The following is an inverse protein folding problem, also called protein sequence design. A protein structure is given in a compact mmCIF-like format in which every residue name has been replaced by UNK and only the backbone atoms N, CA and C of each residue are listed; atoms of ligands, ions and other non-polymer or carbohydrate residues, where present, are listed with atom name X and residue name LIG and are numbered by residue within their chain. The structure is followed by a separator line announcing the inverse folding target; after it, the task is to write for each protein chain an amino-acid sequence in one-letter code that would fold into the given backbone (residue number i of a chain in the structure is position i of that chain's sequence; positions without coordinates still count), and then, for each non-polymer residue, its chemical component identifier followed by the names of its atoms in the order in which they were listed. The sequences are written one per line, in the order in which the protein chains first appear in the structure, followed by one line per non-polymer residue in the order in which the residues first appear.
data_IF_527806515941
#
_entry.id   IF_527806515941
#
_cell.length_a   1.000
_cell.length_b   1.000
_cell.length_c   1.000
_cell.angle_alpha   90.00
_cell.angle_beta   90.00
_cell.angle_gamma   90.00
#
_symmetry.space_group_name_H-M   'P 1'
#
loop_
_entity.id
_entity.type
_entity.pdbx_description
1 polymer ?
#
# COMPACT_ATOMS: atom_id res chain seq x y z
N UNK A 1 70.06 -11.35 -26.07
CA UNK A 1 69.23 -9.73 -25.36
C UNK A 1 68.20 -9.98 -25.26
N UNK A 2 67.64 -10.54 -23.71
CA UNK A 2 66.16 -10.96 -23.76
C UNK A 2 66.07 -10.23 -22.35
N UNK A 3 65.03 -9.15 -22.60
CA UNK A 3 64.61 -8.51 -21.70
C UNK A 3 63.09 -8.86 -21.02
N UNK A 4 63.08 -9.96 -19.97
CA UNK A 4 62.14 -9.77 -19.40
C UNK A 4 62.05 -9.87 -17.84
N UNK A 5 61.24 -9.62 -17.31
CA UNK A 5 61.24 -9.93 -15.81
C UNK A 5 61.20 -9.51 -14.38
N UNK A 6 61.46 -8.10 -14.24
CA UNK A 6 61.51 -7.26 -13.13
C UNK A 6 60.73 -6.48 -12.62
N UNK A 7 59.10 -6.93 -13.45
CA UNK A 7 58.32 -5.62 -12.88
C UNK A 7 57.27 -6.76 -12.30
N UNK A 8 57.26 -8.14 -11.96
CA UNK A 8 56.06 -9.15 -11.25
C UNK A 8 56.54 -9.62 -10.30
N UNK A 9 58.23 -9.46 -10.07
CA UNK A 9 58.76 -10.29 -8.58
C UNK A 9 58.33 -9.08 -7.24
N UNK A 10 58.43 -7.28 -7.99
CA UNK A 10 58.13 -6.32 -6.91
C UNK A 10 56.88 -6.08 -6.69
N UNK A 11 55.80 -6.63 -7.38
CA UNK A 11 54.28 -6.39 -7.08
C UNK A 11 54.10 -7.62 -5.88
N UNK A 12 54.59 -8.88 -6.66
CA UNK A 12 54.36 -9.76 -5.72
C UNK A 12 55.06 -9.53 -3.97
N UNK A 13 56.49 -9.00 -4.10
CA UNK A 13 56.62 -9.55 -2.99
C UNK A 13 56.11 -8.07 -2.32
N UNK A 14 55.83 -6.96 -2.99
CA UNK A 14 54.51 -6.02 -1.78
C UNK A 14 53.16 -6.67 -1.34
N UNK A 15 52.90 -7.40 -2.54
CA UNK A 15 51.58 -8.33 -1.95
C UNK A 15 52.03 -9.33 -1.12
N UNK A 16 52.97 -9.56 -1.20
CA UNK A 16 53.42 -11.02 0.33
C UNK A 16 53.95 -10.02 1.58
N UNK A 17 54.46 -8.75 1.44
CA UNK A 17 55.31 -7.71 2.63
C UNK A 17 53.86 -7.02 3.18
N UNK A 18 52.82 -6.72 1.97
CA UNK A 18 51.25 -6.13 2.93
C UNK A 18 50.34 -7.41 3.25
N UNK A 19 50.69 -8.62 3.11
CA UNK A 19 50.08 -9.43 3.77
C UNK A 19 50.71 -9.92 5.00
N UNK A 20 52.04 -9.81 5.10
CA UNK A 20 52.87 -9.95 6.35
C UNK A 20 52.66 -9.13 7.38
N UNK A 21 52.53 -7.72 6.84
CA UNK A 21 52.35 -5.80 7.95
C UNK A 21 51.22 -6.21 8.43
N UNK A 22 49.96 -6.66 7.75
CA UNK A 22 48.26 -6.69 7.76
C UNK A 22 48.36 -8.27 9.19
N UNK A 23 49.23 -9.18 8.95
CA UNK A 23 49.50 -10.57 9.70
C UNK A 23 49.93 -9.96 10.96
N UNK A 24 50.70 -8.93 10.64
CA UNK A 24 51.73 -8.58 12.09
C UNK A 24 51.23 -7.54 13.06
N UNK A 25 50.43 -6.43 12.03
CA UNK A 25 49.74 -5.17 12.71
C UNK A 25 48.31 -6.91 13.70
N UNK A 26 47.93 -7.85 13.32
CA UNK A 26 47.05 -8.37 14.09
C UNK A 26 47.80 -8.98 14.90
N UNK A 27 48.75 -9.44 15.09
CA UNK A 27 49.85 -9.98 16.07
C UNK A 27 49.99 -9.02 16.77
N UNK A 28 49.99 -7.82 16.70
CA UNK A 28 50.43 -6.63 17.28
C UNK A 28 49.13 -6.38 18.31
N UNK A 29 47.88 -6.37 17.66
CA UNK A 29 46.81 -6.11 18.50
C UNK A 29 46.24 -6.88 19.74
N UNK A 30 45.85 -6.55 20.91
CA UNK A 30 45.40 -6.63 22.14
C UNK A 30 45.30 -8.06 22.19
N UNK A 31 45.06 -8.85 21.06
CA UNK A 31 44.26 -10.45 20.93
C UNK A 31 45.66 -11.01 20.88
N UNK A 32 46.84 -10.52 19.91
CA UNK A 32 48.11 -11.08 19.49
C UNK A 32 49.07 -11.04 20.66
N UNK A 33 49.02 -10.20 21.12
CA UNK A 33 49.61 -9.69 22.63
C UNK A 33 49.32 -11.32 23.91
N UNK A 34 47.85 -11.00 24.03
CA UNK A 34 47.83 -12.00 24.70
C UNK A 34 48.36 -13.61 24.54
N UNK A 35 48.53 -14.03 23.13
CA UNK A 35 48.92 -15.18 22.63
C UNK A 35 50.50 -15.28 22.85
N UNK A 36 51.20 -14.41 22.88
CA UNK A 36 52.57 -14.39 22.85
C UNK A 36 53.55 -14.20 24.71
N UNK A 37 52.69 -13.82 25.59
CA UNK A 37 53.42 -13.47 27.06
C UNK A 37 53.16 -14.83 27.50
N UNK A 38 51.91 -15.87 27.36
CA UNK A 38 51.52 -17.03 28.18
C UNK A 38 50.43 -17.81 27.34
N UNK A 39 51.20 -18.73 26.23
CA UNK A 39 50.14 -19.78 25.36
C UNK A 39 49.23 -20.27 26.27
N UNK A 40 49.03 -20.98 27.33
CA UNK A 40 48.42 -21.70 28.11
C UNK A 40 46.80 -20.57 28.55
N UNK A 41 47.30 -19.54 28.73
CA UNK A 41 45.75 -18.40 29.17
C UNK A 41 45.08 -17.96 27.70
N UNK A 42 46.05 -17.95 27.28
CA UNK A 42 45.35 -17.69 25.51
C UNK A 42 44.38 -18.76 25.11
N UNK A 43 44.87 -20.32 25.52
CA UNK A 43 44.10 -21.37 24.92
C UNK A 43 43.26 -21.60 25.66
N UNK A 44 43.55 -21.13 27.15
CA UNK A 44 41.82 -21.56 28.21
C UNK A 44 41.31 -20.39 27.86
N UNK A 45 41.35 -19.08 27.46
CA UNK A 45 40.29 -17.82 27.13
C UNK A 45 39.77 -18.54 26.00
N UNK A 46 40.70 -18.80 24.92
CA UNK A 46 39.85 -19.18 23.78
C UNK A 46 38.47 -20.34 24.01
N UNK A 47 39.16 -21.78 24.80
CA UNK A 47 38.36 -22.02 25.20
C UNK A 47 36.97 -22.34 25.57
N UNK A 48 37.31 -21.19 26.64
CA UNK A 48 36.20 -20.46 27.22
C UNK A 48 35.65 -19.83 26.53
N UNK A 49 35.89 -19.11 25.56
CA UNK A 49 34.91 -18.20 24.56
C UNK A 49 34.09 -19.46 23.94
N UNK A 50 35.16 -20.21 23.22
CA UNK A 50 34.60 -21.72 22.11
C UNK A 50 32.90 -21.93 23.26
N UNK A 51 33.37 -22.83 24.19
CA UNK A 51 32.48 -23.54 25.34
C UNK A 51 31.27 -22.66 25.87
N UNK A 52 31.81 -20.84 25.61
CA UNK A 52 30.43 -20.28 26.07
C UNK A 52 29.61 -19.47 25.13
N UNK A 53 30.35 -19.64 24.16
CA UNK A 53 29.39 -19.16 22.84
C UNK A 53 28.21 -20.14 22.45
N UNK A 54 28.38 -21.41 22.51
CA UNK A 54 26.97 -22.35 22.87
C UNK A 54 26.22 -21.51 23.37
N UNK A 55 26.70 -21.65 24.84
CA UNK A 55 25.27 -21.55 25.99
C UNK A 55 24.62 -19.98 25.48
N UNK A 56 25.28 -19.28 25.64
CA UNK A 56 25.28 -17.50 25.13
C UNK A 56 24.37 -17.36 23.67
N UNK A 57 25.22 -18.25 22.71
CA UNK A 57 24.86 -18.09 20.89
C UNK A 57 23.24 -18.42 20.80
N UNK A 58 22.74 -20.06 22.01
CA UNK A 58 21.92 -20.00 21.90
C UNK A 58 20.63 -19.46 22.47
N UNK A 59 21.02 -18.61 23.75
CA UNK A 59 20.65 -17.87 24.17
C UNK A 59 19.84 -16.64 23.84
N UNK A 60 21.26 -15.61 23.48
CA UNK A 60 20.60 -14.62 22.49
C UNK A 60 19.84 -15.02 21.11
N UNK A 61 20.14 -16.72 20.45
CA UNK A 61 18.68 -16.80 19.02
C UNK A 61 17.67 -16.96 19.81
N UNK A 62 17.31 -17.86 21.11
CA UNK A 62 16.12 -17.58 21.48
C UNK A 62 15.48 -16.30 21.95
N UNK A 63 16.40 -15.65 22.22
CA UNK A 63 15.37 -14.17 22.76
C UNK A 63 15.39 -13.71 21.53
N UNK A 64 16.01 -13.64 20.50
CA UNK A 64 15.81 -12.86 19.10
C UNK A 64 14.54 -13.77 18.62
N UNK A 65 14.47 -15.20 18.60
CA UNK A 65 13.27 -15.54 18.04
C UNK A 65 12.23 -15.63 18.97
N UNK A 66 12.05 -15.53 20.14
CA UNK A 66 11.28 -15.21 21.48
C UNK A 66 10.92 -13.47 20.97
N UNK A 67 11.27 -12.73 20.95
CA UNK A 67 11.32 -11.46 20.05
C UNK A 67 10.56 -11.58 19.04
N UNK A 68 11.02 -11.83 17.70
CA UNK A 68 10.57 -11.72 16.41
C UNK A 68 9.31 -12.66 16.17
N UNK A 69 8.85 -13.50 17.24
CA UNK A 69 8.05 -14.93 16.99
C UNK A 69 6.32 -13.76 17.11
N UNK A 70 6.03 -12.97 17.88
CA UNK A 70 5.26 -12.17 18.56
C UNK A 70 5.10 -10.58 17.38
N UNK A 71 6.34 -10.64 17.03
CA UNK A 71 5.85 -9.63 16.08
C UNK A 71 5.29 -9.82 14.71
N UNK A 72 5.83 -11.05 14.46
CA UNK A 72 5.62 -11.95 13.10
C UNK A 72 3.93 -12.35 13.75
N UNK A 73 3.31 -13.07 14.59
CA UNK A 73 2.14 -12.70 14.63
C UNK A 73 1.11 -12.00 14.79
N UNK A 74 1.75 -10.91 15.54
CA UNK A 74 1.08 -9.15 15.25
C UNK A 74 0.73 -8.65 13.99
N UNK A 75 1.88 -8.41 12.94
CA UNK A 75 1.59 -8.46 11.22
C UNK A 75 0.41 -9.37 10.96
N UNK A 76 0.96 -10.79 11.19
CA UNK A 76 -0.06 -11.52 10.88
C UNK A 76 -1.63 -11.49 11.16
N UNK A 77 -1.65 -11.21 12.09
CA UNK A 77 -3.35 -10.65 12.75
C UNK A 77 -3.70 -9.66 12.49
N UNK A 78 -3.30 -8.77 12.20
CA UNK A 78 -3.35 -7.37 12.23
C UNK A 78 -3.84 -7.20 10.73
N UNK A 79 -2.83 -8.19 9.75
CA UNK A 79 -3.01 -8.11 8.28
C UNK A 79 -4.04 -9.04 7.96
N UNK A 80 -4.60 -9.79 8.60
CA UNK A 80 -5.88 -10.99 8.60
C UNK A 80 -7.25 -9.74 9.11
N UNK A 81 -7.26 -9.47 10.18
CA UNK A 81 -8.21 -8.38 10.41
C UNK A 81 -8.22 -7.57 9.43
N UNK A 82 -7.39 -6.76 8.78
CA UNK A 82 -7.33 -5.77 8.05
C UNK A 82 -7.76 -6.14 6.40
N UNK A 83 -7.41 -7.45 6.05
CA UNK A 83 -8.08 -8.36 4.70
C UNK A 83 -9.80 -8.37 5.15
N UNK A 84 -10.06 -9.17 5.92
CA UNK A 84 -11.40 -9.65 6.20
C UNK A 84 -12.13 -8.08 6.70
N UNK A 85 -11.96 -6.93 7.13
CA UNK A 85 -11.67 -5.33 7.67
C UNK A 85 -12.49 -5.21 5.76
N UNK A 86 -11.42 -5.18 4.89
CA UNK A 86 -11.62 -4.37 3.73
C UNK A 86 -12.60 -5.20 2.65
N UNK A 87 -12.27 -6.21 2.75
CA UNK A 87 -13.04 -7.57 2.03
C UNK A 87 -14.63 -7.64 2.78
N UNK A 88 -14.99 -7.01 3.99
CA UNK A 88 -16.32 -6.61 4.14
C UNK A 88 -17.59 -5.25 3.69
N UNK A 89 -16.01 -4.28 4.36
CA UNK A 89 -16.20 -3.00 3.90
C UNK A 89 -16.60 -2.69 2.10
N UNK A 90 -15.44 -3.14 1.34
CA UNK A 90 -15.91 -3.36 0.29
C UNK A 90 -16.91 -4.12 -0.62
N UNK A 91 -17.05 -5.47 -0.23
CA UNK A 91 -18.60 -6.23 -0.16
C UNK A 91 -19.98 -5.08 -0.15
N UNK A 92 -19.84 -4.93 1.65
CA UNK A 92 -20.78 -3.61 1.66
C UNK A 92 -20.95 -2.21 0.74
N UNK A 93 -19.73 -1.99 0.38
CA UNK A 93 -19.59 -0.36 -0.65
C UNK A 93 -20.38 -0.69 -1.83
N UNK A 94 -19.59 -2.63 -2.18
CA UNK A 94 -20.34 -2.94 -3.86
C UNK A 94 -22.06 -2.96 -3.96
N UNK A 95 -22.07 -3.49 -2.39
CA UNK A 95 -24.01 -3.24 -2.17
C UNK A 95 -25.14 -2.54 -2.57
N UNK A 96 -24.17 -1.27 -1.60
CA UNK A 96 -24.62 -0.14 -1.53
C UNK A 96 -24.21 0.73 -3.14
N UNK A 97 -23.44 0.58 -3.46
CA UNK A 97 -23.16 1.08 -4.88
C UNK A 97 -24.11 0.46 -6.03
N UNK A 98 -24.58 -0.94 -5.63
CA UNK A 98 -25.49 -1.32 -6.86
C UNK A 98 -26.85 -1.24 -6.34
N UNK A 99 -27.17 -1.14 -5.57
CA UNK A 99 -28.45 -0.29 -4.89
C UNK A 99 -28.53 0.64 -5.35
N UNK A 100 -28.00 1.79 -4.98
CA UNK A 100 -27.74 3.02 -5.54
C UNK A 100 -27.81 3.67 -6.75
N UNK A 101 -27.02 2.75 -7.87
CA UNK A 101 -27.24 2.42 -9.19
C UNK A 101 -28.59 2.57 -9.78
N UNK A 102 -29.17 1.12 -8.85
CA UNK A 102 -30.51 0.69 -8.94
C UNK A 102 -31.94 1.81 -9.25
N UNK A 103 -31.75 2.22 -7.60
CA UNK A 103 -32.24 3.52 -7.47
C UNK A 103 -32.35 4.50 -8.38
N UNK A 104 -31.02 4.70 -8.40
CA UNK A 104 -30.64 6.54 -9.64
C UNK A 104 -31.38 5.65 -10.87
N UNK A 105 -30.91 4.47 -11.62
CA UNK A 105 -31.31 4.24 -12.83
C UNK A 105 -32.81 4.36 -13.17
N UNK A 106 -33.82 3.86 -12.20
CA UNK A 106 -35.20 3.05 -11.80
C UNK A 106 -35.91 4.37 -11.61
N UNK A 107 -35.40 5.73 -11.05
CA UNK A 107 -35.60 7.11 -10.81
C UNK A 107 -35.82 7.82 -12.49
N UNK A 108 -34.55 7.55 -12.75
CA UNK A 108 -34.05 7.91 -13.85
C UNK A 108 -35.18 7.60 -15.44
N UNK A 109 -35.48 6.60 -15.69
CA UNK A 109 -36.34 5.89 -16.38
C UNK A 109 -37.99 6.38 -16.14
N UNK A 110 -38.03 6.35 -14.80
CA UNK A 110 -39.72 6.52 -14.16
C UNK A 110 -39.62 8.10 -14.45
N UNK A 111 -39.25 8.69 -14.23
CA UNK A 111 -38.61 10.66 -14.19
C UNK A 111 -38.98 10.70 -16.11
N UNK A 112 -38.17 9.89 -16.55
CA UNK A 112 -38.32 10.01 -18.50
C UNK A 112 -40.09 9.62 -18.82
N UNK A 113 -40.10 8.71 -18.60
CA UNK A 113 -41.41 8.07 -18.70
C UNK A 113 -42.64 9.17 -18.09
N UNK A 114 -42.46 9.24 -16.86
CA UNK A 114 -43.57 10.57 -16.31
C UNK A 114 -43.41 11.77 -17.03
N UNK A 115 -42.26 12.46 -17.37
CA UNK A 115 -42.39 13.13 -18.69
C UNK A 115 -43.09 13.39 -19.35
N UNK A 116 -42.50 12.34 -20.34
CA UNK A 116 -43.19 12.08 -21.52
C UNK A 116 -45.10 11.65 -21.40
N UNK A 117 -45.33 11.12 -20.28
CA UNK A 117 -46.50 11.10 -19.99
C UNK A 117 -47.69 12.67 -19.53
N UNK A 118 -46.56 13.64 -18.39
CA UNK A 118 -47.09 14.46 -18.23
C UNK A 118 -47.29 15.37 -19.88
N UNK A 119 -46.44 15.37 -20.83
CA UNK A 119 -46.10 16.23 -22.04
C UNK A 119 -47.70 16.05 -22.54
N UNK A 120 -47.91 14.26 -22.62
CA UNK A 120 -49.15 14.36 -22.75
C UNK A 120 -50.39 14.45 -22.73
N UNK A 121 -50.64 14.32 -21.14
CA UNK A 121 -51.69 14.63 -20.60
C UNK A 121 -51.80 16.84 -20.66
N UNK A 122 -50.82 17.20 -20.40
CA UNK A 122 -50.89 18.49 -21.13
C UNK A 122 -51.10 18.74 -22.31
N UNK A 123 -50.82 17.84 -22.84
CA UNK A 123 -50.70 18.46 -24.78
C UNK A 123 -52.81 18.44 -24.73
N UNK A 124 -53.44 17.11 -24.17
CA UNK A 124 -54.50 16.84 -23.98
C UNK A 124 -55.71 17.36 -23.48
N UNK A 125 -54.97 17.70 -22.10
CA UNK A 125 -55.34 19.61 -20.89
C UNK A 125 -55.60 20.44 -21.71
N UNK A 126 -54.63 20.97 -22.69
CA UNK A 126 -54.38 21.83 -23.70
C UNK A 126 -55.53 21.68 -25.11
N UNK A 127 -55.58 20.76 -25.59
CA UNK A 127 -56.81 20.87 -26.49
C UNK A 127 -58.60 20.54 -26.01
N UNK A 128 -58.22 20.20 -24.83
CA UNK A 128 -59.40 20.53 -24.03
C UNK A 128 -59.94 21.85 -23.19
N UNK A 129 -58.96 22.78 -23.40
CA UNK A 129 -58.63 24.33 -22.50
C UNK A 129 -58.82 25.25 -23.87
N UNK A 130 -57.97 24.81 -24.85
CA UNK A 130 -58.31 25.71 -26.50
C UNK A 130 -60.02 25.74 -26.75
N UNK A 131 -60.45 24.73 -26.52
CA UNK A 131 -62.17 24.83 -26.41
C UNK A 131 -62.77 24.85 -25.54
N UNK A 132 -62.29 25.70 -24.28
CA UNK A 132 -63.06 26.35 -23.31
C UNK A 132 -62.46 27.73 -23.01
N UNK A 133 -60.97 27.71 -23.38
CA UNK A 133 -60.47 29.28 -23.72
C UNK A 133 -59.60 30.05 -24.44
N UNK A 134 -60.92 30.30 -25.44
CA UNK A 134 -60.55 31.57 -26.34
C UNK A 134 -60.19 32.39 -26.17
N UNK A 135 -59.64 32.95 -24.73
CA UNK A 135 -59.77 34.33 -24.38
C UNK A 135 -59.19 34.07 -23.06
N UNK A 136 -57.67 34.91 -23.61
CA UNK A 136 -56.41 35.08 -22.55
C UNK A 136 -55.67 33.67 -22.29
N UNK A 137 -54.31 34.45 -22.96
CA UNK A 137 -52.79 33.68 -22.42
C UNK A 137 -52.78 33.57 -21.29
N UNK A 138 -51.51 32.60 -20.71
CA UNK A 138 -50.85 32.57 -19.98
C UNK A 138 -49.80 31.97 -20.09
N UNK A 139 -48.33 32.08 -20.30
CA UNK A 139 -47.04 32.23 -19.46
C UNK A 139 -47.25 30.53 -19.05
N UNK A 140 -46.89 29.66 -19.96
CA UNK A 140 -46.19 27.77 -20.12
C UNK A 140 -44.50 28.63 -20.49
N UNK A 141 -44.11 28.74 -19.92
CA UNK A 141 -42.55 29.14 -19.75
C UNK A 141 -41.61 28.89 -18.27
N UNK A 142 -42.33 29.02 -17.01
CA UNK A 142 -41.94 28.41 -15.77
C UNK A 142 -41.56 26.69 -15.18
N UNK A 143 -42.78 26.62 -15.74
CA UNK A 143 -42.97 25.30 -15.44
C UNK A 143 -41.64 23.81 -15.92
N UNK A 144 -41.18 24.47 -17.48
CA UNK A 144 -40.66 23.62 -18.34
C UNK A 144 -39.00 23.82 -17.82
N UNK A 145 -38.75 25.20 -17.04
CA UNK A 145 -36.94 25.10 -16.27
C UNK A 145 -37.42 24.68 -15.47
N UNK A 146 -37.90 24.32 -14.56
CA UNK A 146 -37.78 23.63 -13.28
C UNK A 146 -37.86 22.52 -13.66
N UNK A 147 -38.26 21.50 -14.48
CA UNK A 147 -37.93 19.97 -14.63
C UNK A 147 -36.43 19.68 -15.27
N UNK A 148 -36.05 20.50 -16.30
CA UNK A 148 -34.71 21.10 -16.75
C UNK A 148 -33.70 20.56 -15.18
N UNK A 149 -33.96 22.17 -14.35
CA UNK A 149 -33.32 21.78 -13.21
C UNK A 149 -32.93 21.07 -12.34
N UNK A 150 -34.36 20.50 -12.42
CA UNK A 150 -34.60 19.65 -11.21
C UNK A 150 -33.13 17.92 -12.18
N UNK A 151 -33.70 17.92 -12.88
CA UNK A 151 -32.70 17.03 -13.83
C UNK A 151 -31.16 16.91 -14.04
N UNK A 152 -31.03 18.62 -14.61
CA UNK A 152 -29.47 18.64 -14.08
C UNK A 152 -28.97 18.61 -12.84
N UNK A 153 -29.70 18.78 -11.84
CA UNK A 153 -29.22 18.87 -10.41
C UNK A 153 -29.19 17.01 -9.79
N UNK A 154 -30.29 16.32 -10.27
CA UNK A 154 -29.85 15.13 -10.14
C UNK A 154 -28.52 14.29 -10.73
N UNK A 155 -28.82 14.72 -12.44
CA UNK A 155 -27.50 14.40 -13.12
C UNK A 155 -26.23 14.86 -12.48
N UNK A 156 -25.90 15.91 -11.53
CA UNK A 156 -24.72 16.42 -11.09
C UNK A 156 -24.38 15.79 -9.65
N UNK A 157 -25.50 15.40 -8.95
CA UNK A 157 -24.72 14.62 -8.01
C UNK A 157 -23.88 13.15 -7.60
N UNK A 158 -24.31 12.30 -8.40
CA UNK A 158 -23.59 11.26 -8.68
C UNK A 158 -21.66 11.41 -8.58
N UNK A 159 -21.15 12.69 -9.60
CA UNK A 159 -19.93 13.08 -10.22
C UNK A 159 -19.19 13.78 -9.46
N UNK A 160 -20.00 14.18 -8.51
CA UNK A 160 -18.94 15.54 -7.79
C UNK A 160 -18.10 14.55 -7.02
N UNK A 161 -17.59 13.76 -6.68
CA UNK A 161 -16.77 12.83 -5.24
C UNK A 161 -15.61 12.37 -5.64
N UNK A 162 -15.09 12.54 -7.47
CA UNK A 162 -13.87 11.87 -7.53
C UNK A 162 -13.39 12.91 -8.54
N UNK A 163 -12.00 13.51 -8.27
CA UNK A 163 -10.92 14.43 -8.94
C UNK A 163 -10.92 15.63 -7.99
#
# INVERSE_FOLDING_TARGET
MVKMETSSTSKDLQELQRNNSKVIAFMNSPVGQYLDKRPFVALTLLMFIMVSSIPVGFFLLLVVLMSLAPCVGVILVEGFVISVGSLTLLCVLCGLGFVSLAISGTLSVCYVVLSNLTNYWFSFSTLKHQQILGNKGLTCKDVGLYSKHIGYLLCLLPFGVWG
#
